data_IF_245508309853
#
_entry.id   IF_245508309853
#
_cell.length_a   1.000
_cell.length_b   1.000
_cell.length_c   1.000
_cell.angle_alpha   90.00
_cell.angle_beta   90.00
_cell.angle_gamma   90.00
#
_symmetry.space_group_name_H-M   'P 1'
#
loop_
_entity.id
_entity.type
_entity.pdbx_description
1 polymer ?
#
# COMPACT_ATOMS: atom_id res chain seq x y z
N UNK A 1 -0.38 13.26 -33.82
CA UNK A 1 0.69 12.06 -35.12
C UNK A 1 1.45 12.07 -35.09
N UNK A 2 2.15 11.20 -35.18
CA UNK A 2 3.20 11.10 -35.24
C UNK A 2 4.28 10.49 -36.63
N UNK A 3 3.66 10.08 -37.70
CA UNK A 3 3.93 9.14 -38.79
C UNK A 3 2.60 9.04 -39.52
N UNK A 4 2.45 9.09 -40.50
CA UNK A 4 1.88 9.00 -41.84
C UNK A 4 1.85 8.81 -43.15
N UNK A 5 2.32 7.78 -43.17
CA UNK A 5 2.72 7.98 -44.74
C UNK A 5 1.19 7.73 -45.91
N UNK A 6 0.32 7.56 -45.40
CA UNK A 6 -0.40 7.27 -46.63
C UNK A 6 -1.75 8.77 -46.47
N UNK A 7 -1.15 9.64 -45.68
CA UNK A 7 -1.66 10.54 -45.67
C UNK A 7 -3.03 10.84 -45.41
N UNK A 8 -3.59 9.76 -44.62
CA UNK A 8 -4.93 9.64 -43.83
C UNK A 8 -5.46 10.43 -43.35
N UNK A 9 -6.38 11.31 -43.36
CA UNK A 9 -7.24 11.85 -42.57
C UNK A 9 -7.85 11.46 -41.10
N UNK A 10 -7.17 12.11 -40.10
CA UNK A 10 -7.02 11.30 -38.79
C UNK A 10 -8.95 12.07 -38.21
N UNK A 11 -9.46 12.98 -38.60
CA UNK A 11 -10.59 13.45 -38.70
C UNK A 11 -11.53 12.85 -39.38
N UNK A 12 -11.63 11.87 -40.26
CA UNK A 12 -12.66 10.72 -41.08
C UNK A 12 -11.88 9.76 -40.47
N UNK A 13 -13.05 9.05 -39.46
CA UNK A 13 -12.91 7.27 -39.21
C UNK A 13 -12.65 6.40 -40.27
N UNK A 14 -13.26 6.16 -41.56
CA UNK A 14 -13.31 5.65 -43.11
C UNK A 14 -12.13 5.98 -43.34
N UNK A 15 -11.44 7.15 -43.35
CA UNK A 15 -9.86 7.64 -44.76
C UNK A 15 -9.15 6.46 -44.22
N UNK A 16 -8.73 6.49 -43.05
CA UNK A 16 -7.41 5.54 -43.56
C UNK A 16 -7.66 4.44 -43.77
N UNK A 17 -8.90 3.39 -44.11
CA UNK A 17 -9.26 2.01 -44.46
C UNK A 17 -9.42 2.51 -46.18
N UNK A 18 -10.28 3.56 -46.50
CA UNK A 18 -9.93 3.93 -47.95
C UNK A 18 -8.55 3.87 -48.72
N UNK A 19 -7.45 4.61 -47.77
CA UNK A 19 -5.99 4.61 -48.70
C UNK A 19 -5.72 3.86 -48.24
N UNK A 20 -5.99 2.76 -47.17
CA UNK A 20 -5.34 1.58 -47.28
C UNK A 20 -5.51 0.84 -48.35
N UNK A 21 -6.97 0.66 -48.59
CA UNK A 21 -7.43 -0.49 -49.77
C UNK A 21 -6.81 0.21 -51.23
N UNK A 22 -7.29 1.92 -51.14
CA UNK A 22 -6.02 2.31 -52.66
C UNK A 22 -5.34 1.82 -52.63
N UNK A 23 -3.96 1.69 -51.77
CA UNK A 23 -2.85 1.50 -52.15
C UNK A 23 -2.43 -0.56 -51.82
N UNK A 24 -3.20 -1.41 -51.34
CA UNK A 24 -2.98 -2.28 -52.21
C UNK A 24 -3.61 -2.77 -53.16
N UNK A 25 -4.56 -1.96 -53.53
CA UNK A 25 -5.01 -2.11 -55.28
C UNK A 25 -3.94 -1.36 -56.32
N UNK A 26 -3.14 -0.41 -55.92
CA UNK A 26 -1.74 -0.12 -56.44
C UNK A 26 -0.95 -1.24 -56.31
N UNK A 27 -0.48 -1.81 -55.19
CA UNK A 27 0.34 -2.88 -55.39
C UNK A 27 -0.30 -4.36 -56.50
N UNK A 28 -1.38 -4.28 -57.05
CA UNK A 28 -2.03 -5.14 -57.75
C UNK A 28 -2.59 -6.45 -56.52
N UNK A 29 -2.82 -5.91 -54.89
CA UNK A 29 -3.45 -6.68 -54.18
C UNK A 29 -4.92 -6.89 -54.63
N UNK A 30 -5.57 -7.85 -54.52
CA UNK A 30 -6.66 -7.58 -54.45
C UNK A 30 -7.66 -8.07 -52.67
N UNK A 31 -7.93 -7.23 -51.89
CA UNK A 31 -8.03 -7.87 -50.85
C UNK A 31 -9.31 -8.77 -50.81
N UNK A 32 -9.24 -9.74 -49.30
CA UNK A 32 -10.22 -10.55 -48.52
C UNK A 32 -10.49 -9.67 -47.41
N UNK A 33 -12.24 -10.65 -47.34
CA UNK A 33 -13.07 -10.40 -45.82
C UNK A 33 -12.15 -10.74 -45.00
N UNK A 34 -11.26 -11.82 -45.37
CA UNK A 34 -10.07 -12.95 -44.19
C UNK A 34 -8.81 -12.19 -43.99
N UNK A 35 -8.27 -11.03 -44.67
CA UNK A 35 -6.93 -10.54 -44.87
C UNK A 35 -7.32 -9.75 -43.13
N UNK A 36 -5.78 -9.57 -43.08
CA UNK A 36 -5.20 -9.06 -42.04
C UNK A 36 -4.49 -7.95 -42.91
N UNK A 37 -5.17 -6.70 -42.63
CA UNK A 37 -4.61 -5.25 -43.46
C UNK A 37 -3.35 -5.10 -42.99
N UNK A 38 -3.31 -4.81 -41.78
CA UNK A 38 -2.14 -4.38 -40.56
C UNK A 38 -2.35 -4.76 -39.22
N UNK A 39 -0.89 -4.56 -38.91
CA UNK A 39 -0.84 -4.97 -37.65
C UNK A 39 -0.73 -4.08 -36.41
N UNK A 40 -1.12 -3.83 -35.37
CA UNK A 40 -1.07 -2.80 -34.34
C UNK A 40 0.24 -3.29 -33.89
N UNK A 41 1.44 -2.39 -33.10
CA UNK A 41 2.46 -2.33 -32.02
C UNK A 41 1.74 -1.17 -31.54
N UNK A 42 1.64 -1.67 -29.98
CA UNK A 42 1.38 -0.80 -29.09
C UNK A 42 3.06 -0.33 -28.15
N UNK A 43 3.58 0.40 -28.26
CA UNK A 43 5.23 0.57 -27.90
C UNK A 43 4.92 1.46 -26.15
N UNK A 44 5.46 0.93 -25.62
CA UNK A 44 5.58 1.91 -24.20
C UNK A 44 7.01 1.51 -23.39
N UNK A 45 6.97 2.32 -22.13
CA UNK A 45 7.40 1.89 -20.95
C UNK A 45 7.02 1.62 -19.58
N UNK A 46 7.42 1.06 -18.53
CA UNK A 46 7.04 1.58 -17.20
C UNK A 46 6.33 3.23 -16.93
N UNK A 47 5.47 2.92 -15.93
CA UNK A 47 5.23 4.03 -16.07
C UNK A 47 6.68 5.71 -15.11
N UNK A 48 7.38 4.49 -14.35
CA UNK A 48 8.72 5.42 -13.60
C UNK A 48 9.41 6.05 -14.37
N UNK A 49 9.75 5.20 -16.03
CA UNK A 49 10.58 5.93 -17.00
C UNK A 49 10.14 7.28 -17.53
N UNK A 50 9.15 7.29 -17.28
CA UNK A 50 8.39 8.97 -18.08
C UNK A 50 8.29 9.86 -16.93
N UNK A 51 8.63 9.84 -15.23
CA UNK A 51 8.87 10.55 -14.19
C UNK A 51 9.97 10.92 -14.17
N UNK A 52 10.41 12.33 -13.17
CA UNK A 52 8.81 13.13 -13.58
C UNK A 52 8.93 13.58 -15.66
N UNK A 53 8.07 14.22 -15.54
CA UNK A 53 7.52 14.08 -17.13
C UNK A 53 8.34 15.43 -17.41
N UNK A 54 8.75 15.22 -18.34
CA UNK A 54 10.25 15.73 -19.49
C UNK A 54 9.85 15.43 -21.00
N UNK A 55 8.97 16.54 -21.51
CA UNK A 55 8.56 16.15 -22.57
C UNK A 55 9.88 16.28 -23.64
N UNK A 56 10.90 17.17 -23.34
CA UNK A 56 12.20 16.75 -24.30
C UNK A 56 12.17 15.22 -24.29
N UNK A 57 12.79 14.30 -23.29
CA UNK A 57 13.41 13.46 -23.27
C UNK A 57 11.65 12.33 -23.48
N UNK A 58 10.39 12.65 -23.48
CA UNK A 58 9.61 12.16 -24.39
C UNK A 58 9.71 12.26 -26.21
N UNK A 59 10.05 13.28 -26.33
CA UNK A 59 10.00 13.76 -27.29
C UNK A 59 11.06 12.82 -28.34
N UNK A 60 12.51 13.03 -27.69
CA UNK A 60 13.25 11.97 -27.81
C UNK A 60 13.63 10.70 -28.08
N UNK A 61 12.81 10.29 -26.70
CA UNK A 61 12.42 8.28 -26.96
C UNK A 61 11.51 8.48 -27.89
N UNK A 62 10.23 9.11 -28.61
CA UNK A 62 9.34 8.64 -29.52
C UNK A 62 9.95 8.90 -30.48
N UNK A 63 11.01 10.09 -30.91
CA UNK A 63 11.74 9.83 -32.32
C UNK A 63 12.19 8.72 -32.38
N UNK A 64 12.93 8.28 -31.52
CA UNK A 64 13.88 6.68 -31.14
C UNK A 64 13.06 5.87 -31.69
N UNK A 65 11.79 5.53 -31.27
CA UNK A 65 11.31 4.72 -31.80
C UNK A 65 10.47 4.22 -32.94
N UNK A 66 10.34 5.95 -33.20
CA UNK A 66 9.64 5.74 -35.26
C UNK A 66 10.52 5.44 -35.58
N UNK A 67 12.14 5.79 -35.77
CA UNK A 67 13.36 5.09 -36.34
C UNK A 67 13.40 4.08 -36.22
N UNK A 68 13.22 3.22 -34.90
CA UNK A 68 13.37 1.88 -35.38
C UNK A 68 12.31 1.12 -35.89
N UNK A 69 11.07 1.40 -35.81
CA UNK A 69 10.01 1.14 -36.38
C UNK A 69 10.40 1.22 -37.97
N UNK A 70 10.40 2.61 -38.67
CA UNK A 70 11.15 2.62 -39.68
C UNK A 70 12.19 1.79 -40.20
N UNK A 71 12.62 1.54 -39.68
CA UNK A 71 14.18 0.68 -39.57
C UNK A 71 13.39 -1.13 -40.12
N UNK A 72 12.89 -0.85 -38.78
CA UNK A 72 12.51 -2.80 -38.99
C UNK A 72 11.37 -3.00 -40.02
N UNK A 73 10.46 -2.23 -40.88
CA UNK A 73 9.32 -2.46 -41.54
C UNK A 73 9.31 -1.52 -42.46
N UNK A 74 9.87 -0.23 -42.51
CA UNK A 74 10.66 0.40 -43.72
C UNK A 74 8.91 0.89 -44.70
N UNK A 75 8.60 0.66 -45.82
CA UNK A 75 7.32 0.94 -46.09
C UNK A 75 5.84 0.62 -45.44
N UNK A 76 6.47 -0.13 -45.26
CA UNK A 76 5.35 -1.20 -44.56
C UNK A 76 4.89 -0.33 -43.10
N UNK A 77 5.30 0.45 -42.63
CA UNK A 77 4.95 1.12 -41.82
C UNK A 77 4.11 2.42 -42.39
N UNK A 78 2.96 2.29 -41.90
CA UNK A 78 1.78 3.27 -42.61
C UNK A 78 1.42 4.21 -41.25
N UNK A 79 1.47 4.43 -40.24
CA UNK A 79 1.24 4.97 -39.22
C UNK A 79 1.58 5.28 -37.68
N UNK A 80 1.75 6.35 -37.45
CA UNK A 80 2.40 6.60 -35.99
C UNK A 80 1.66 7.25 -35.58
N UNK A 81 0.74 6.98 -34.21
CA UNK A 81 0.08 7.90 -33.26
C UNK A 81 0.74 8.11 -31.94
N UNK A 82 1.17 8.59 -31.46
CA UNK A 82 1.66 9.28 -29.80
C UNK A 82 0.08 9.64 -28.96
N UNK A 83 0.17 8.99 -27.88
CA UNK A 83 -1.36 9.53 -26.75
C UNK A 83 -0.33 10.01 -25.82
N UNK A 84 -0.79 10.70 -25.33
CA UNK A 84 0.30 11.92 -24.12
C UNK A 84 -0.77 12.70 -22.82
N UNK A 85 -2.69 11.96 -23.34
CA UNK A 85 -3.73 12.35 -22.91
C UNK A 85 -4.27 10.93 -21.65
N UNK A 86 -3.52 10.15 -21.60
CA UNK A 86 -3.71 8.78 -20.94
C UNK A 86 -2.65 8.63 -19.84
N UNK A 87 -2.16 7.72 -18.80
CA UNK A 87 -1.82 7.53 -18.27
C UNK A 87 -0.45 7.49 -17.85
N UNK A 88 0.24 6.76 -19.37
CA UNK A 88 1.35 6.52 -19.58
C UNK A 88 1.93 7.05 -20.96
N UNK A 89 2.75 7.34 -21.71
CA UNK A 89 2.63 7.83 -22.24
C UNK A 89 2.91 6.36 -23.03
N UNK A 90 2.30 6.32 -24.89
CA UNK A 90 2.43 5.26 -25.90
C UNK A 90 2.26 5.65 -27.02
N UNK A 91 2.63 5.15 -28.06
CA UNK A 91 3.21 5.28 -29.57
C UNK A 91 2.02 3.89 -29.93
N UNK A 92 1.25 3.97 -30.87
CA UNK A 92 0.40 2.85 -31.70
C UNK A 92 1.26 2.99 -33.49
N UNK A 93 1.55 1.91 -33.55
CA UNK A 93 2.41 1.85 -34.78
C UNK A 93 1.71 0.58 -35.85
N UNK A 94 1.07 0.99 -36.75
CA UNK A 94 0.01 0.41 -37.83
C UNK A 94 1.04 -0.16 -39.18
N UNK A 95 1.26 -1.17 -39.24
CA UNK A 95 2.37 -2.25 -40.42
C UNK A 95 1.23 -2.73 -41.01
N UNK A 96 1.31 -2.71 -42.01
CA UNK A 96 1.24 -3.26 -43.17
C UNK A 96 1.26 -4.39 -43.75
N UNK A 97 1.06 -5.24 -44.15
CA UNK A 97 0.95 -6.82 -44.27
C UNK A 97 1.43 -7.60 -45.97
N UNK A 98 1.87 -5.98 -46.51
CA UNK A 98 2.31 -6.59 -47.79
C UNK A 98 3.47 -7.34 -48.23
N UNK A 99 3.51 -8.53 -49.18
CA UNK A 99 4.62 -9.19 -48.85
C UNK A 99 5.13 -8.95 -50.36
N UNK A 100 6.03 -9.19 -50.93
CA UNK A 100 7.13 -9.17 -52.08
C UNK A 100 7.17 -10.63 -52.09
N UNK A 101 6.66 -11.13 -53.29
CA UNK A 101 7.01 -12.56 -53.82
C UNK A 101 7.23 -12.59 -54.74
N UNK A 102 8.40 -13.12 -55.17
CA UNK A 102 9.54 -13.28 -56.88
C UNK A 102 9.15 -14.99 -57.27
N UNK A 103 7.97 -14.64 -58.36
CA UNK A 103 7.56 -16.00 -58.30
C UNK A 103 8.36 -16.78 -59.65
N UNK A 104 8.99 -17.59 -60.19
CA UNK A 104 10.01 -18.45 -61.02
C UNK A 104 8.60 -18.62 -62.15
N UNK A 105 8.51 -18.61 -62.94
CA UNK A 105 8.09 -19.26 -65.00
C UNK A 105 8.71 -19.48 -65.73
N UNK A 106 8.24 -21.35 -66.26
CA UNK A 106 9.09 -21.52 -66.90
C UNK A 106 7.97 -21.48 -68.42
N UNK A 107 8.17 -21.49 -69.40
CA UNK A 107 7.86 -21.03 -70.71
C UNK A 107 8.07 -22.03 -71.91
N UNK A 108 8.18 -22.36 -72.86
CA UNK A 108 8.96 -22.70 -74.29
C UNK A 108 9.61 -21.26 -74.49
N UNK A 109 9.77 -19.95 -74.38
CA UNK A 109 10.29 -19.15 -74.22
C UNK A 109 11.83 -18.78 -73.86
N UNK A 110 11.92 -19.78 -72.43
CA UNK A 110 12.94 -19.91 -71.57
C UNK A 110 12.40 -19.36 -69.60
N UNK A 111 12.91 -19.23 -69.17
CA UNK A 111 12.73 -18.78 -67.84
C UNK A 111 12.25 -17.36 -67.30
N UNK A 112 11.33 -16.80 -66.99
CA UNK A 112 11.33 -15.36 -66.48
C UNK A 112 10.81 -15.18 -65.04
N UNK A 113 11.06 -13.96 -64.41
CA UNK A 113 10.71 -14.12 -62.88
C UNK A 113 9.17 -12.95 -63.02
N UNK A 114 8.40 -13.03 -62.30
CA UNK A 114 7.30 -11.91 -61.72
C UNK A 114 7.34 -11.47 -60.74
N UNK A 115 7.35 -10.55 -60.47
CA UNK A 115 7.20 -10.09 -58.57
C UNK A 115 5.31 -9.93 -58.61
N UNK A 116 5.22 -10.29 -57.06
CA UNK A 116 3.61 -10.10 -57.27
C UNK A 116 3.84 -9.66 -55.61
N UNK A 117 2.35 -8.65 -54.73
CA UNK A 117 2.40 -8.50 -53.64
C UNK A 117 1.18 -9.49 -53.44
N UNK A 118 1.27 -9.99 -52.27
CA UNK A 118 0.33 -10.91 -51.18
C UNK A 118 0.35 -9.84 -49.88
N UNK A 119 -0.97 -10.30 -49.30
CA UNK A 119 -0.82 -9.98 -47.91
C UNK A 119 -0.86 -11.36 -46.81
N UNK A 120 0.47 -11.01 -45.88
CA UNK A 120 1.08 -11.92 -45.04
C UNK A 120 1.81 -11.56 -43.95
N UNK A 121 0.21 -11.52 -42.83
CA UNK A 121 0.34 -10.96 -41.37
C UNK A 121 1.16 -12.34 -40.76
N UNK A 122 1.18 -13.21 -41.21
CA UNK A 122 1.47 -15.12 -40.75
C UNK A 122 3.05 -14.94 -40.28
N UNK A 123 3.75 -14.39 -41.32
CA UNK A 123 5.41 -14.37 -41.71
C UNK A 123 5.87 -13.28 -39.73
N UNK A 124 4.96 -12.62 -39.30
CA UNK A 124 5.49 -12.16 -38.46
C UNK A 124 4.97 -13.12 -36.90
N UNK A 125 5.30 -14.51 -36.91
CA UNK A 125 5.58 -15.45 -36.08
C UNK A 125 5.96 -14.94 -34.64
N UNK A 126 5.78 -15.98 -33.72
CA UNK A 126 6.66 -16.15 -33.06
C UNK A 126 8.10 -16.00 -32.43
N UNK A 127 8.58 -16.32 -33.81
CA UNK A 127 10.26 -16.58 -33.79
C UNK A 127 10.33 -15.08 -34.05
N UNK A 128 10.06 -14.52 -35.24
CA UNK A 128 10.24 -13.52 -35.77
C UNK A 128 9.89 -11.94 -34.57
N UNK A 129 8.71 -12.11 -33.68
CA UNK A 129 8.35 -11.63 -32.50
C UNK A 129 9.24 -11.93 -31.17
N UNK A 130 9.70 -12.56 -31.10
CA UNK A 130 11.00 -12.81 -30.26
C UNK A 130 11.87 -11.90 -30.20
N UNK A 131 12.44 -12.54 -31.51
CA UNK A 131 13.64 -11.73 -31.81
C UNK A 131 13.77 -9.93 -32.22
N UNK A 132 12.89 -9.81 -32.43
CA UNK A 132 12.50 -8.35 -32.43
C UNK A 132 12.23 -7.91 -31.14
N UNK A 133 12.16 -8.52 -30.22
CA UNK A 133 11.94 -8.34 -28.77
C UNK A 133 13.54 -7.78 -28.36
N UNK A 134 14.34 -8.72 -28.62
CA UNK A 134 15.87 -8.51 -28.49
C UNK A 134 16.62 -7.58 -29.11
N UNK A 135 15.80 -7.46 -30.57
CA UNK A 135 16.90 -6.12 -31.64
C UNK A 135 15.68 -4.98 -30.65
N UNK A 136 14.81 -4.91 -30.39
CA UNK A 136 14.17 -3.52 -29.45
C UNK A 136 14.72 -2.62 -28.58
N UNK A 137 14.89 -4.31 -27.46
CA UNK A 137 15.70 -3.93 -26.37
C UNK A 137 16.74 -3.47 -26.68
N UNK A 138 17.78 -4.25 -27.08
CA UNK A 138 19.14 -3.35 -28.07
C UNK A 138 19.11 -2.22 -28.18
N UNK A 139 18.18 -1.69 -29.26
CA UNK A 139 17.91 -0.13 -29.44
C UNK A 139 17.49 0.95 -28.53
N UNK A 140 16.52 0.58 -27.20
CA UNK A 140 16.22 1.19 -26.19
C UNK A 140 17.25 1.03 -24.80
N UNK A 141 18.11 0.45 -25.28
CA UNK A 141 19.64 0.21 -24.57
C UNK A 141 19.99 1.44 -23.80
N UNK A 142 20.03 2.25 -24.67
CA UNK A 142 20.59 3.97 -24.09
C UNK A 142 20.27 4.66 -23.51
N UNK A 143 18.43 4.38 -23.20
CA UNK A 143 17.32 5.25 -22.50
C UNK A 143 17.16 4.20 -21.35
N UNK A 144 18.50 3.31 -20.72
CA UNK A 144 18.28 2.36 -19.81
C UNK A 144 16.89 1.48 -19.70
N UNK A 145 16.54 1.01 -20.69
CA UNK A 145 15.28 0.03 -21.07
C UNK A 145 15.85 -1.05 -20.91
N UNK A 146 15.21 -2.31 -20.13
CA UNK A 146 15.43 -3.61 -20.56
C UNK A 146 14.54 -4.37 -21.05
N UNK A 147 15.01 -5.41 -21.80
CA UNK A 147 13.74 -6.64 -22.58
C UNK A 147 12.89 -6.99 -21.52
N UNK A 148 12.44 -7.05 -21.49
CA UNK A 148 11.08 -7.97 -20.65
C UNK A 148 11.43 -9.69 -20.79
N UNK A 149 11.01 -10.12 -19.64
CA UNK A 149 11.19 -11.59 -19.06
C UNK A 149 11.27 -12.74 -20.31
N UNK A 150 12.22 -13.26 -20.82
CA UNK A 150 12.15 -14.79 -21.78
C UNK A 150 11.69 -15.25 -21.32
N UNK A 151 10.26 -16.29 -21.98
CA UNK A 151 9.55 -16.90 -21.47
C UNK A 151 8.76 -16.63 -20.43
N UNK A 152 8.17 -15.28 -20.66
CA UNK A 152 7.33 -15.29 -19.36
C UNK A 152 6.32 -15.80 -19.70
N UNK A 153 5.40 -16.27 -18.80
CA UNK A 153 4.20 -16.80 -18.79
C UNK A 153 2.83 -15.89 -18.44
N UNK A 154 3.35 -14.88 -18.28
CA UNK A 154 2.19 -13.66 -18.22
C UNK A 154 0.98 -13.79 -19.46
N UNK A 155 0.17 -14.05 -19.17
CA UNK A 155 -0.68 -13.59 -20.53
C UNK A 155 -1.14 -11.96 -20.47
N UNK A 156 -1.62 -11.45 -21.80
CA UNK A 156 -2.07 -10.17 -22.17
C UNK A 156 -3.45 -10.42 -21.89
N UNK A 157 -3.72 -9.08 -21.06
CA UNK A 157 -5.06 -8.92 -20.57
C UNK A 157 -5.67 -7.63 -21.14
N UNK A 158 -6.58 -7.53 -21.55
CA UNK A 158 -7.26 -5.85 -22.44
C UNK A 158 -7.37 -5.28 -21.37
N UNK A 159 -7.48 -4.31 -21.75
CA UNK A 159 -6.99 -2.83 -20.73
C UNK A 159 -8.24 -2.51 -19.36
N UNK A 160 -9.69 -2.80 -20.26
CA UNK A 160 -10.79 -3.22 -19.51
C UNK A 160 -10.43 -3.97 -17.87
N UNK A 161 -10.43 -5.03 -18.61
CA UNK A 161 -9.94 -6.44 -17.31
C UNK A 161 -9.12 -5.87 -16.31
N UNK A 162 -7.93 -5.11 -16.97
CA UNK A 162 -7.27 -5.10 -15.81
C UNK A 162 -7.40 -3.68 -14.81
N UNK A 163 -8.33 -2.81 -15.17
CA UNK A 163 -9.22 -1.42 -14.25
C UNK A 163 -10.25 -2.38 -13.84
N UNK A 164 -10.59 -3.67 -14.17
CA UNK A 164 -11.69 -4.35 -13.16
C UNK A 164 -11.18 -4.84 -11.88
N UNK A 165 -9.93 -5.19 -12.49
CA UNK A 165 -9.08 -5.90 -11.51
C UNK A 165 -8.04 -4.78 -10.20
N UNK A 166 -8.09 -3.72 -10.79
CA UNK A 166 -7.32 -2.66 -9.84
C UNK A 166 -8.70 -2.05 -9.22
N UNK A 167 -9.73 -1.91 -9.81
CA UNK A 167 -11.15 -1.30 -9.28
C UNK A 167 -11.54 -2.00 -8.27
N UNK A 168 -11.66 -3.50 -8.43
CA UNK A 168 -11.82 -4.58 -6.99
C UNK A 168 -10.72 -4.98 -5.96
N UNK A 169 -9.62 -4.95 -6.39
CA UNK A 169 -8.46 -4.76 -5.62
C UNK A 169 -8.63 -3.58 -4.59
N UNK A 170 -9.02 -1.89 -5.32
CA UNK A 170 -8.82 -0.75 -4.39
C UNK A 170 -10.27 -0.61 -3.95
N UNK A 171 -11.11 -1.10 -4.37
CA UNK A 171 -12.83 -1.05 -3.89
C UNK A 171 -13.10 -2.77 -2.87
N UNK A 172 -12.02 -3.11 -2.72
CA UNK A 172 -12.01 -4.52 -1.88
C UNK A 172 -12.08 -3.89 -0.32
N UNK A 173 -13.03 -3.57 0.56
CA UNK A 173 -13.87 -3.22 1.81
C UNK A 173 -12.83 -3.77 3.06
N UNK A 174 -10.94 -3.08 2.76
CA UNK A 174 -10.33 -3.51 3.99
C UNK A 174 -10.76 -3.18 5.19
N UNK A 175 -11.42 -1.96 5.72
CA UNK A 175 -11.98 -1.47 6.08
C UNK A 175 -12.48 -2.16 7.45
N UNK A 176 -13.51 -2.82 6.56
CA UNK A 176 -14.30 -3.99 7.08
C UNK A 176 -13.61 -5.41 7.71
N UNK A 177 -13.00 -5.34 6.95
CA UNK A 177 -11.75 -6.51 7.44
C UNK A 177 -11.25 -6.45 8.08
N UNK A 178 -10.45 -4.73 8.40
CA UNK A 178 -9.45 -4.48 9.70
C UNK A 178 -10.27 -4.15 10.66
N UNK A 179 -11.27 -3.60 10.62
CA UNK A 179 -12.51 -3.09 11.98
C UNK A 179 -12.77 -4.75 12.79
N UNK A 180 -13.20 -5.88 11.33
CA UNK A 180 -13.74 -7.06 11.97
C UNK A 180 -12.37 -7.48 12.76
N UNK A 181 -11.10 -7.55 11.93
CA UNK A 181 -10.04 -8.09 12.97
C UNK A 181 -9.65 -7.37 14.56
N UNK A 182 -9.12 -5.46 14.55
CA UNK A 182 -9.54 -4.73 15.11
C UNK A 182 -10.09 -5.27 16.36
N UNK A 183 -12.09 -5.02 16.12
CA UNK A 183 -12.76 -5.98 17.05
C UNK A 183 -12.91 -6.84 17.58
N UNK A 184 -11.63 -7.61 16.92
CA UNK A 184 -11.98 -9.23 17.64
C UNK A 184 -10.35 -9.26 18.26
N UNK A 185 -9.20 -8.31 18.29
CA UNK A 185 -8.54 -7.85 19.33
C UNK A 185 -8.74 -7.30 20.20
N UNK A 186 -9.82 -5.83 20.05
CA UNK A 186 -9.81 -5.15 21.18
C UNK A 186 -10.81 -6.44 22.28
N UNK A 187 -11.73 -7.05 22.06
CA UNK A 187 -12.71 -7.94 22.84
C UNK A 187 -11.71 -8.98 23.44
N UNK A 188 -10.18 -9.13 23.17
CA UNK A 188 -9.59 -10.25 23.69
C UNK A 188 -8.72 -9.19 24.89
N UNK A 189 -8.09 -8.15 24.41
CA UNK A 189 -7.54 -7.57 25.21
C UNK A 189 -8.21 -6.87 26.51
N UNK A 190 -9.22 -6.56 26.22
CA UNK A 190 -10.45 -6.69 27.45
C UNK A 190 -10.28 -7.74 28.32
N UNK A 191 -9.89 -8.09 28.23
CA UNK A 191 -9.57 -10.06 29.38
C UNK A 191 -8.57 -10.10 29.72
N UNK A 192 -7.36 -9.54 29.04
CA UNK A 192 -6.11 -9.53 29.77
C UNK A 192 -5.84 -8.48 31.02
N UNK A 193 -5.46 -8.62 32.18
CA UNK A 193 -5.06 -7.59 32.35
C UNK A 193 -3.84 -7.94 33.10
N UNK A 194 -2.63 -8.47 32.50
CA UNK A 194 -1.41 -8.72 32.95
C UNK A 194 -0.62 -8.63 32.02
N UNK A 195 0.66 -8.14 31.93
CA UNK A 195 1.93 -7.56 31.19
C UNK A 195 2.21 -9.44 30.41
N UNK A 196 2.29 -9.93 30.79
CA UNK A 196 2.39 -11.55 30.76
C UNK A 196 1.43 -12.25 29.36
N UNK A 197 0.10 -11.76 29.92
CA UNK A 197 -0.86 -11.85 29.07
C UNK A 197 -1.30 -11.37 27.50
N UNK A 198 -0.94 -10.01 27.92
CA UNK A 198 -1.24 -9.37 26.40
C UNK A 198 0.49 -9.97 25.55
N UNK A 199 1.56 -9.81 26.18
CA UNK A 199 2.50 -10.41 25.41
C UNK A 199 2.47 -11.52 24.96
N UNK A 200 1.70 -12.70 25.79
CA UNK A 200 1.71 -13.76 24.85
C UNK A 200 0.78 -13.77 23.70
N UNK A 201 -0.40 -13.12 23.42
CA UNK A 201 -1.26 -12.82 22.37
C UNK A 201 -0.72 -11.92 21.19
N UNK A 202 0.10 -10.84 21.47
CA UNK A 202 0.91 -10.53 20.72
C UNK A 202 1.97 -11.30 19.98
N UNK A 203 2.72 -12.57 20.60
CA UNK A 203 3.46 -13.43 20.16
C UNK A 203 2.75 -14.32 19.09
N UNK A 204 1.51 -15.18 19.77
CA UNK A 204 1.06 -16.22 19.57
C UNK A 204 -0.18 -16.13 18.20
N UNK A 205 -0.54 -14.71 18.06
CA UNK A 205 -1.94 -13.96 16.98
C UNK A 205 -1.50 -13.00 16.56
N UNK A 206 -0.82 -12.07 16.79
CA UNK A 206 -0.46 -10.61 15.75
C UNK A 206 0.95 -11.25 14.81
N UNK A 207 1.63 -12.09 16.14
CA UNK A 207 3.31 -11.95 15.17
C UNK A 207 3.03 -13.18 13.97
N UNK A 208 2.09 -13.96 14.05
CA UNK A 208 2.30 -14.79 13.00
C UNK A 208 1.35 -14.44 11.71
N UNK A 209 0.35 -13.95 11.72
CA UNK A 209 0.13 -12.49 10.61
C UNK A 209 0.05 -11.66 9.99
N UNK A 210 0.96 -10.72 10.83
CA UNK A 210 1.96 -10.28 10.65
C UNK A 210 3.06 -10.34 9.54
N UNK A 211 3.89 -11.77 10.23
CA UNK A 211 4.54 -12.05 9.20
C UNK A 211 4.19 -12.82 7.89
N UNK A 212 2.46 -13.52 8.09
CA UNK A 212 1.94 -13.77 6.68
C UNK A 212 1.63 -12.78 6.14
N UNK A 213 1.83 -11.21 6.15
CA UNK A 213 1.32 -10.58 5.96
C UNK A 213 2.41 -9.91 4.77
N UNK A 214 3.46 -9.59 5.64
CA UNK A 214 5.31 -9.49 5.62
C UNK A 214 4.95 -10.31 4.20
N UNK A 215 4.91 -11.65 4.35
CA UNK A 215 5.78 -12.77 3.31
C UNK A 215 4.96 -12.79 2.09
N UNK A 216 3.60 -12.18 2.10
CA UNK A 216 2.91 -12.18 0.99
C UNK A 216 3.36 -11.00 0.22
N UNK A 217 3.13 -10.03 0.94
CA UNK A 217 3.88 -8.63 0.37
C UNK A 217 5.22 -8.57 0.07
N UNK A 218 6.20 -9.78 0.63
CA UNK A 218 7.29 -9.63 0.12
C UNK A 218 7.42 -10.61 -1.45
N UNK A 219 6.47 -11.61 -1.68
CA UNK A 219 5.87 -12.48 -2.66
C UNK A 219 5.31 -11.58 -3.62
N UNK A 220 4.14 -10.70 -3.81
CA UNK A 220 4.04 -9.34 -4.44
C UNK A 220 4.98 -8.56 -4.76
N UNK A 221 5.79 -8.32 -4.18
CA UNK A 221 7.17 -7.24 -4.30
C UNK A 221 7.84 -7.89 -5.57
N UNK A 222 8.35 -9.02 -5.40
CA UNK A 222 8.93 -10.35 -6.03
C UNK A 222 8.45 -10.72 -7.51
N UNK A 223 6.74 -10.97 -7.38
CA UNK A 223 5.88 -10.89 -8.83
C UNK A 223 5.35 -10.22 -9.78
N UNK A 224 5.89 -8.84 -8.76
CA UNK A 224 5.41 -7.14 -9.41
C UNK A 224 6.55 -6.47 -10.21
N UNK A 225 7.91 -6.94 -9.68
CA UNK A 225 9.15 -6.02 -10.33
C UNK A 225 9.33 -4.72 -9.95
N UNK A 226 8.31 -3.79 -8.84
CA UNK A 226 7.82 -2.58 -8.73
C UNK A 226 9.20 -2.20 -7.63
N UNK A 227 10.35 -1.11 -7.75
CA UNK A 227 11.18 -1.34 -6.91
C UNK A 227 10.06 -0.17 -5.77
N UNK A 228 9.34 -0.70 -4.83
CA UNK A 228 9.02 -0.49 -3.15
C UNK A 228 9.71 -0.63 -2.02
N UNK A 229 10.97 -0.64 -1.99
CA UNK A 229 11.71 -0.66 -1.26
C UNK A 229 11.51 0.26 0.16
N UNK A 230 11.22 1.73 -0.49
CA UNK A 230 10.25 2.59 0.88
C UNK A 230 8.78 2.17 1.44
N UNK A 231 7.85 1.59 0.47
CA UNK A 231 6.54 0.83 1.30
C UNK A 231 7.29 0.32 2.27
N UNK A 232 8.24 -0.78 1.81
CA UNK A 232 8.76 -2.01 3.49
C UNK A 232 9.60 -0.90 4.50
N UNK A 233 10.36 -0.30 4.28
CA UNK A 233 10.71 0.67 5.25
C UNK A 233 9.86 1.50 5.99
N UNK A 234 9.14 2.43 5.30
CA UNK A 234 7.76 2.52 5.92
C UNK A 234 6.77 2.05 7.09
N UNK A 235 6.72 0.98 6.41
CA UNK A 235 6.39 -0.26 7.27
C UNK A 235 7.01 -0.90 8.44
N UNK A 236 8.39 -1.05 8.33
CA UNK A 236 9.22 -1.12 9.55
C UNK A 236 9.36 0.15 10.44
N UNK A 237 8.62 1.44 9.86
CA UNK A 237 8.47 2.93 11.13
C UNK A 237 7.63 2.31 11.77
N UNK A 238 6.22 2.54 11.08
CA UNK A 238 5.20 2.42 11.08
C UNK A 238 5.27 1.40 12.19
N UNK A 239 5.42 0.30 12.37
CA UNK A 239 5.64 -1.06 13.22
C UNK A 239 6.59 -0.39 14.36
N UNK A 240 7.37 -0.23 14.55
CA UNK A 240 8.50 0.47 15.56
C UNK A 240 7.77 1.17 16.10
N UNK A 241 6.90 2.48 15.65
CA UNK A 241 6.32 3.39 16.18
C UNK A 241 4.93 2.77 16.98
N UNK A 242 4.40 1.74 16.49
CA UNK A 242 3.02 0.84 17.00
C UNK A 242 3.81 0.28 18.29
N UNK A 243 4.94 -0.33 18.04
CA UNK A 243 5.48 -1.19 19.43
C UNK A 243 5.22 -0.29 20.81
N UNK A 244 6.17 1.17 20.44
CA UNK A 244 6.20 2.55 20.88
C UNK A 244 5.24 2.63 21.91
N UNK A 245 3.78 2.64 21.15
CA UNK A 245 2.83 3.40 21.44
C UNK A 245 1.74 2.36 22.16
N UNK A 246 2.73 1.00 21.93
CA UNK A 246 1.83 0.02 23.24
C UNK A 246 2.79 -0.16 24.23
N UNK A 247 4.02 0.03 24.30
CA UNK A 247 4.57 0.47 25.40
C UNK A 247 4.44 1.46 26.36
N UNK A 248 4.35 2.53 26.06
CA UNK A 248 3.89 3.70 26.61
C UNK A 248 2.64 3.61 26.80
N UNK A 249 1.25 2.89 26.18
CA UNK A 249 0.10 2.70 26.87
C UNK A 249 0.16 1.44 28.47
N UNK A 250 1.19 0.28 27.92
CA UNK A 250 1.31 -0.28 29.02
C UNK A 250 2.00 0.37 30.37
N UNK A 251 3.01 1.36 30.09
CA UNK A 251 3.73 2.20 31.17
C UNK A 251 2.25 2.59 32.07
N UNK A 252 1.70 3.27 31.18
CA UNK A 252 0.94 4.48 31.87
C UNK A 252 -0.52 3.45 32.45
N UNK A 253 -0.89 2.31 31.95
CA UNK A 253 -1.32 1.27 32.53
C UNK A 253 -1.04 1.48 33.87
N UNK A 254 0.20 0.50 34.27
CA UNK A 254 1.01 0.07 35.06
C UNK A 254 1.29 1.25 35.86
N UNK A 255 1.78 2.39 35.35
CA UNK A 255 1.46 3.57 36.60
C UNK A 255 0.24 3.77 37.14
N UNK A 256 -0.93 3.64 36.80
CA UNK A 256 -2.39 3.65 37.20
C UNK A 256 -2.15 2.30 38.13
N UNK A 257 -2.03 1.51 38.02
CA UNK A 257 -2.21 0.15 38.68
C UNK A 257 -1.08 0.62 40.20
N UNK A 258 -0.11 1.12 40.02
CA UNK A 258 0.77 1.38 41.48
C UNK A 258 -0.48 2.78 41.97
N UNK A 259 -0.46 3.77 41.89
CA UNK A 259 -1.80 4.54 42.10
C UNK A 259 -2.80 4.38 42.86
N UNK A 260 -3.53 3.49 42.52
CA UNK A 260 -4.65 2.53 42.80
C UNK A 260 -3.88 1.96 44.52
N UNK A 261 -2.76 1.33 43.97
CA UNK A 261 -2.56 0.16 45.57
C UNK A 261 -1.93 1.12 46.21
N UNK A 262 -1.06 2.81 46.14
CA UNK A 262 -0.98 3.51 47.08
C UNK A 262 -1.89 4.25 47.56
N UNK A 263 -3.29 4.26 47.09
CA UNK A 263 -4.45 4.66 47.56
C UNK A 263 -4.82 3.98 48.61
N UNK A 264 -5.06 2.60 48.15
CA UNK A 264 -5.67 1.85 49.00
C UNK A 264 -4.62 1.65 49.93
N UNK A 265 -3.48 1.53 50.21
CA UNK A 265 -2.50 1.32 51.33
C UNK A 265 -2.39 2.69 51.95
N UNK A 266 -2.78 4.31 51.69
CA UNK A 266 -2.74 5.21 52.81
C UNK A 266 -4.73 5.36 53.22
N UNK A 267 -5.50 4.89 52.36
CA UNK A 267 -6.74 4.26 53.09
C UNK A 267 -6.87 3.62 54.60
N UNK A 268 -6.02 2.32 54.28
CA UNK A 268 -5.63 1.40 55.70
C UNK A 268 -4.93 2.41 56.52
N UNK A 269 -3.88 3.01 56.28
CA UNK A 269 -3.12 3.86 56.98
C UNK A 269 -3.88 4.75 57.94
N UNK A 270 -4.39 5.59 57.21
CA UNK A 270 -5.96 6.49 58.07
C UNK A 270 -6.79 6.29 58.33
N UNK A 271 -7.67 4.96 58.12
CA UNK A 271 -8.45 3.88 59.25
C UNK A 271 -7.77 3.77 60.36
N UNK A 272 -6.33 3.35 60.26
CA UNK A 272 -5.89 3.14 61.65
C UNK A 272 -5.61 4.43 61.98
N UNK A 273 -5.03 4.97 61.81
CA UNK A 273 -4.56 6.85 62.69
C UNK A 273 -5.96 7.24 63.54
N UNK A 274 -7.58 7.03 62.64
CA UNK A 274 -8.89 7.65 62.67
C UNK A 274 -8.61 6.60 64.47
N UNK A 275 -8.61 5.59 64.60
CA UNK A 275 -8.50 4.56 65.39
C UNK A 275 -8.22 4.78 66.36
N UNK A 276 -6.76 5.04 66.44
CA UNK A 276 -6.00 5.60 67.51
C UNK A 276 -6.27 6.80 67.71
N UNK A 277 -6.77 8.11 66.93
CA UNK A 277 -7.11 9.26 67.33
C UNK A 277 -8.97 8.99 68.26
N UNK A 278 -9.45 8.05 68.10
CA UNK A 278 -10.12 8.25 68.49
C UNK A 278 -9.97 7.26 70.14
N UNK A 279 -9.05 6.31 70.50
CA UNK A 279 -8.51 5.74 71.52
C UNK A 279 -7.75 6.77 71.96
N UNK A 280 -6.91 7.67 72.01
CA UNK A 280 -6.33 8.84 72.47
C UNK A 280 -7.02 10.10 73.38
N UNK A 281 -8.22 10.56 72.25
CA UNK A 281 -9.36 11.13 72.72
C UNK A 281 -10.23 10.22 73.60
N UNK A 282 -10.96 9.25 74.13
CA UNK A 282 -11.36 8.50 75.30
C UNK A 282 -10.34 8.27 76.33
N UNK A 283 -9.44 8.29 76.17
CA UNK A 283 -8.05 8.22 77.57
C UNK A 283 -8.10 9.85 78.02
N UNK A 284 -7.77 10.72 77.42
CA UNK A 284 -7.81 12.29 77.21
C UNK A 284 -8.64 12.47 78.86
N UNK A 285 -9.99 12.19 77.72
CA UNK A 285 -11.59 12.27 78.09
C UNK A 285 -11.62 11.73 79.80
N UNK A 286 -11.20 10.22 80.18
CA UNK A 286 -11.23 9.66 81.01
C UNK A 286 -10.24 10.43 81.89
N UNK A 287 -8.98 10.87 81.42
CA UNK A 287 -8.02 11.21 82.53
C UNK A 287 -8.83 12.62 83.08
N UNK A 288 -9.43 13.56 81.94
CA UNK A 288 -10.02 14.61 82.56
C UNK A 288 -11.30 14.75 83.28
N UNK A 289 -11.85 13.59 83.16
CA UNK A 289 -13.05 13.07 83.86
C UNK A 289 -12.59 12.84 85.23
N UNK A 290 -11.41 12.10 85.51
CA UNK A 290 -10.55 11.57 86.84
C UNK A 290 -10.16 12.83 87.59
N UNK A 291 -9.37 13.74 86.91
CA UNK A 291 -9.01 14.81 87.23
C UNK A 291 -9.64 15.72 87.88
N UNK A 292 -11.20 16.45 86.62
CA UNK A 292 -12.25 17.22 87.45
C UNK A 292 -12.85 16.25 89.10
N UNK A 293 -12.94 14.76 89.15
CA UNK A 293 -13.46 14.27 90.11
C UNK A 293 -12.63 14.62 91.34
N UNK A 294 -11.19 14.49 91.40
CA UNK A 294 -10.29 14.19 92.34
C UNK A 294 -10.43 16.14 92.33
N UNK A 295 -10.19 17.25 91.88
CA UNK A 295 -10.38 18.40 92.02
C UNK A 295 -11.81 18.30 92.91
N UNK A 296 -13.15 17.78 92.54
CA UNK A 296 -14.45 18.12 93.37
C UNK A 296 -14.05 17.35 94.61
N UNK A 297 -13.58 15.97 94.62
CA UNK A 297 -13.28 15.65 96.21
C UNK A 297 -12.39 16.10 97.05
N UNK A 298 -11.14 17.13 96.32
CA UNK A 298 -10.76 17.93 97.43
C UNK A 298 -10.99 19.11 97.80
N UNK A 299 -12.11 19.96 96.82
CA UNK A 299 -13.13 21.12 97.18
C UNK A 299 -13.89 20.46 98.22
N UNK A 300 -14.65 19.38 98.32
CA UNK A 300 -15.22 18.98 99.55
C UNK A 300 -14.59 18.66 100.82
N UNK A 301 -13.07 18.32 100.85
CA UNK A 301 -12.31 18.14 101.88
C UNK A 301 -11.90 19.42 102.85
N UNK A 302 -11.47 20.38 101.71
CA UNK A 302 -11.76 21.65 102.04
C UNK A 302 -12.54 22.33 102.65
N UNK A 303 -13.72 22.08 102.27
CA UNK A 303 -15.05 22.70 102.93
C UNK A 303 -15.29 21.89 104.36
N UNK A 304 -14.97 20.82 104.34
CA UNK A 304 -15.44 19.91 105.38
C UNK A 304 -14.24 20.62 106.81
N UNK A 305 -13.20 20.76 106.44
CA UNK A 305 -12.51 21.62 107.54
C UNK A 305 -13.06 22.92 107.90
N UNK A 306 -13.45 23.38 107.10
CA UNK A 306 -13.71 24.91 107.09
C UNK A 306 -15.08 24.65 108.41
N UNK A 307 -15.94 23.96 108.66
CA UNK A 307 -17.34 23.41 109.39
C UNK A 307 -16.81 22.55 110.58
N UNK A 308 -15.61 22.45 110.86
CA UNK A 308 -15.06 21.47 111.90
C UNK A 308 -14.54 22.50 112.61
N UNK A 309 -13.86 23.75 111.87
CA UNK A 309 -13.19 24.74 112.70
C UNK A 309 -14.78 25.85 113.25
N UNK A 310 -15.60 25.88 112.45
CA UNK A 310 -16.65 26.99 113.03
C UNK A 310 -17.15 26.09 114.59
N UNK A 311 -17.06 25.28 114.90
CA UNK A 311 -18.02 24.75 115.87
C UNK A 311 -17.18 24.39 117.30
N UNK A 312 -15.55 25.13 116.82
CA UNK A 312 -15.03 24.92 118.09
C UNK A 312 -15.06 26.35 118.46
N UNK A 313 -14.97 27.50 117.89
CA UNK A 313 -15.59 29.09 118.57
C UNK A 313 -16.67 29.60 119.32
N UNK A 314 -17.66 28.54 119.60
CA UNK A 314 -19.02 29.09 119.95
C UNK A 314 -18.99 28.37 121.73
N UNK A 315 -18.07 27.95 122.31
CA UNK A 315 -18.27 27.74 123.27
C UNK A 315 -16.88 28.65 124.31
N UNK A 316 -17.36 29.39 124.26
CA UNK A 316 -16.38 30.94 125.55
C UNK A 316 -17.35 32.18 125.34
#
# INVERSE_FOLDING_TARGET
MLYNALGANTSDAADLQKKLSAHYEGLGVKERSDNVLMMEFVVSASPAFFKPRDENRINEWTKSQLEFFKKEFGSQLKMGVLHLDEKTPHVHFFIGTEFKSVKKYRNQKGEFFKESYSLNAKRYNQIYLRDMHDRYAKHNACFGLARGVRGSKKKHKPVSEFYDVVDEALNADYKKLIDKLLSGFTRELKILNTKAGVQELLRTRVNPRLGALIKNHMALKKATESNRAGEYDLLKVLQARAEKEIAEALAKQMHYGKGLKTIADLRNENEQLQAENKLQKAVITSQATKIIGLERAQRIENSGTSQAGRKIKLDK
#
